data_IF_713194317762
#
_entry.id   IF_713194317762
#
_cell.length_a   1.000
_cell.length_b   1.000
_cell.length_c   1.000
_cell.angle_alpha   90.00
_cell.angle_beta   90.00
_cell.angle_gamma   90.00
#
_symmetry.space_group_name_H-M   'P 1'
#
loop_
_entity.id
_entity.type
_entity.pdbx_description
1 polymer ?
#
# COMPACT_ATOMS: atom_id res chain seq x y z
N UNK A 1 6.41 19.80 -4.99
CA UNK A 1 7.35 20.60 -5.39
C UNK A 1 8.49 20.78 -5.65
N UNK A 2 9.10 19.54 -4.93
CA UNK A 2 10.74 19.44 -5.09
C UNK A 2 10.73 19.30 -6.52
N UNK A 3 9.98 18.64 -7.20
CA UNK A 3 10.45 18.07 -8.47
C UNK A 3 9.84 18.47 -9.79
N UNK A 4 9.37 19.61 -10.12
CA UNK A 4 8.65 20.45 -11.42
C UNK A 4 10.06 20.75 -12.13
N UNK A 5 11.24 21.05 -11.96
CA UNK A 5 12.50 21.27 -12.20
C UNK A 5 13.66 19.70 -13.18
N UNK A 6 12.89 18.81 -11.85
CA UNK A 6 14.33 17.59 -11.75
C UNK A 6 13.42 15.97 -12.65
N UNK A 7 12.28 16.24 -12.66
CA UNK A 7 12.06 15.18 -13.38
C UNK A 7 10.61 15.53 -14.20
N UNK A 8 10.41 14.50 -15.35
CA UNK A 8 9.64 14.63 -16.17
C UNK A 8 7.89 14.63 -15.29
N UNK A 9 7.39 15.42 -16.08
CA UNK A 9 6.11 15.45 -15.17
C UNK A 9 5.29 14.41 -15.44
N UNK A 10 5.49 13.88 -16.97
CA UNK A 10 4.90 12.31 -17.11
C UNK A 10 5.34 11.29 -16.39
N UNK A 11 6.34 11.33 -15.27
CA UNK A 11 6.43 10.21 -14.27
C UNK A 11 4.89 9.97 -13.07
N UNK A 12 4.39 10.80 -13.49
CA UNK A 12 3.14 11.44 -12.29
C UNK A 12 2.41 11.78 -13.28
N UNK A 13 1.56 12.30 -13.95
CA UNK A 13 0.49 12.51 -15.10
C UNK A 13 -0.05 11.45 -15.91
N UNK A 14 0.95 10.27 -16.32
CA UNK A 14 1.07 9.42 -17.36
C UNK A 14 0.72 8.08 -16.01
N UNK A 15 1.09 8.27 -14.73
CA UNK A 15 0.85 7.12 -13.76
C UNK A 15 -0.78 6.87 -13.85
N UNK A 16 -1.01 5.07 -14.21
CA UNK A 16 -1.95 4.46 -13.47
C UNK A 16 -2.99 5.05 -12.58
N UNK A 17 -1.90 4.89 -11.56
CA UNK A 17 -2.65 5.97 -10.22
C UNK A 17 -2.74 7.39 -10.28
N UNK A 18 -2.74 7.89 -10.97
CA UNK A 18 -2.97 9.61 -11.43
C UNK A 18 -4.71 9.45 -11.03
N UNK A 19 -4.87 10.57 -9.58
CA UNK A 19 -6.43 10.68 -10.11
C UNK A 19 -6.27 11.95 -10.02
N UNK A 20 -7.27 12.91 -11.01
CA UNK A 20 -7.29 14.25 -11.61
C UNK A 20 -8.46 14.51 -10.43
N UNK A 21 -9.15 14.02 -9.69
CA UNK A 21 -10.14 14.52 -9.17
C UNK A 21 -9.27 15.21 -7.59
N UNK A 22 -8.26 14.52 -7.38
CA UNK A 22 -7.62 14.89 -6.05
C UNK A 22 -6.75 16.05 -6.60
N UNK A 23 -6.45 16.94 -7.26
CA UNK A 23 -6.07 18.21 -7.80
C UNK A 23 -6.61 18.88 -6.85
N UNK A 24 -6.03 20.08 -5.98
CA UNK A 24 -6.68 21.14 -5.44
C UNK A 24 -7.12 20.47 -4.03
N UNK A 25 -7.15 19.10 -3.98
CA UNK A 25 -8.05 18.77 -2.30
C UNK A 25 -6.90 19.26 -1.27
N UNK A 26 -7.03 19.57 -0.18
CA UNK A 26 -6.34 20.26 0.63
C UNK A 26 -7.00 19.68 2.22
N UNK A 27 -6.15 18.35 2.32
CA UNK A 27 -6.19 17.94 3.48
C UNK A 27 -5.69 18.42 4.91
N UNK A 28 -6.34 17.81 6.13
CA UNK A 28 -6.02 18.16 7.27
C UNK A 28 -4.58 17.79 7.55
N UNK A 29 -3.83 18.42 8.11
CA UNK A 29 -2.24 18.47 8.35
C UNK A 29 -1.58 18.11 7.05
N UNK A 30 -2.25 18.19 5.86
CA UNK A 30 -1.58 17.73 4.47
C UNK A 30 -1.07 16.89 4.39
N UNK A 31 -1.56 15.73 4.61
CA UNK A 31 -1.13 14.21 4.71
C UNK A 31 -2.44 13.34 4.09
N UNK A 32 -1.27 12.53 3.06
CA UNK A 32 -2.39 11.59 2.34
C UNK A 32 -2.47 10.50 2.76
N UNK A 33 -1.29 9.95 3.10
CA UNK A 33 -0.94 8.56 3.55
C UNK A 33 -0.53 8.59 5.10
N UNK A 34 -1.90 8.06 5.87
CA UNK A 34 -1.26 7.67 7.77
C UNK A 34 -0.76 6.21 7.49
N UNK A 35 -1.00 5.37 6.74
CA UNK A 35 -0.71 4.11 6.94
C UNK A 35 0.25 3.81 6.06
N UNK A 36 1.37 3.19 6.17
CA UNK A 36 2.45 2.87 5.11
C UNK A 36 2.83 0.99 5.33
N UNK A 37 2.99 -0.01 4.56
CA UNK A 37 3.45 -0.81 4.87
C UNK A 37 4.49 -1.21 3.23
N UNK A 38 5.93 -1.13 3.95
CA UNK A 38 7.23 -1.21 3.39
C UNK A 38 7.86 -2.82 3.70
N UNK A 39 7.47 -3.21 2.57
CA UNK A 39 8.42 -4.39 2.52
C UNK A 39 9.33 -4.73 2.31
N UNK A 40 10.10 -5.19 2.89
CA UNK A 40 11.49 -5.22 3.77
C UNK A 40 12.29 -7.00 3.12
N UNK A 41 13.12 -6.40 2.75
CA UNK A 41 13.90 -7.97 2.05
C UNK A 41 15.70 -8.39 3.10
N UNK A 42 15.65 -9.70 3.94
CA UNK A 42 17.26 -9.33 4.11
C UNK A 42 18.03 -10.02 3.07
N UNK A 43 18.93 -9.42 2.86
CA UNK A 43 20.17 -9.93 1.33
C UNK A 43 21.12 -10.99 2.36
N UNK A 44 21.78 -11.60 1.53
CA UNK A 44 22.55 -12.60 1.89
C UNK A 44 23.93 -11.69 3.05
N UNK A 45 24.22 -10.29 2.82
CA UNK A 45 24.85 -9.37 2.86
C UNK A 45 24.43 -9.43 4.68
N UNK A 46 23.08 -9.80 5.15
CA UNK A 46 22.46 -9.85 6.27
C UNK A 46 21.85 -8.53 6.71
N UNK A 47 21.96 -7.46 5.72
CA UNK A 47 21.44 -6.16 5.66
C UNK A 47 19.93 -6.46 5.16
N UNK A 48 19.05 -5.58 6.04
CA UNK A 48 17.76 -5.55 5.15
C UNK A 48 17.33 -4.05 4.20
N UNK A 49 16.65 -4.47 3.45
CA UNK A 49 16.58 -3.25 2.12
C UNK A 49 15.05 -3.32 1.76
N UNK A 50 14.71 -1.82 1.60
CA UNK A 50 13.04 -1.59 1.40
C UNK A 50 13.16 -2.31 -0.27
N UNK A 51 11.99 -3.21 -0.50
CA UNK A 51 11.63 -3.55 -1.55
C UNK A 51 10.99 -2.95 -2.69
N UNK A 52 9.51 -2.39 -1.94
CA UNK A 52 8.40 -1.75 -2.19
C UNK A 52 8.10 -0.85 -1.30
N UNK A 53 7.09 0.67 -1.23
CA UNK A 53 6.30 0.96 -0.29
C UNK A 53 4.97 1.16 -0.78
N UNK A 54 3.89 0.47 0.27
CA UNK A 54 2.38 0.74 -0.36
C UNK A 54 1.89 1.43 0.72
N UNK A 55 1.17 2.62 0.16
CA UNK A 55 0.96 3.26 0.66
C UNK A 55 -0.40 3.61 0.67
N UNK A 56 -1.74 2.87 -0.13
CA UNK A 56 -2.61 3.04 -1.03
C UNK A 56 -3.32 2.42 0.45
N UNK A 57 -3.42 1.05 0.22
CA UNK A 57 -4.08 -0.27 1.25
C UNK A 57 -3.96 -1.16 1.91
N UNK A 58 -2.41 -0.91 2.41
CA UNK A 58 -1.53 -1.78 2.63
C UNK A 58 -2.48 -2.87 3.95
N UNK A 59 -1.97 -4.02 3.99
CA UNK A 59 -1.98 -5.42 4.22
C UNK A 59 -0.77 -6.14 4.91
N UNK A 60 -1.47 -7.11 6.08
CA UNK A 60 -0.59 -7.72 6.99
C UNK A 60 -0.39 -7.59 7.89
N UNK A 61 -1.16 -6.55 8.69
CA UNK A 61 -0.52 -6.14 10.10
C UNK A 61 -1.28 -7.48 10.72
N UNK A 62 -2.48 -7.88 10.64
CA UNK A 62 -3.20 -8.71 11.52
C UNK A 62 -2.83 -10.13 11.61
N UNK A 63 -1.74 -10.33 10.66
CA UNK A 63 -0.68 -11.50 10.79
C UNK A 63 -0.13 -11.53 11.75
N UNK A 64 1.09 -10.63 10.89
CA UNK A 64 1.96 -10.03 12.33
C UNK A 64 1.37 -10.03 13.70
N UNK A 65 0.31 -9.41 13.93
CA UNK A 65 -0.03 -9.47 15.29
C UNK A 65 -0.73 -10.78 15.90
N UNK A 66 -1.44 -11.74 15.19
CA UNK A 66 -1.86 -13.16 15.41
C UNK A 66 -0.86 -13.89 15.69
N UNK A 67 0.20 -13.97 15.01
CA UNK A 67 1.56 -14.56 14.75
C UNK A 67 2.26 -14.19 16.08
N UNK A 68 2.42 -13.08 16.44
CA UNK A 68 3.19 -12.59 17.69
C UNK A 68 2.48 -13.46 19.29
N UNK A 69 1.02 -13.05 19.05
CA UNK A 69 0.52 -13.33 19.89
C UNK A 69 0.09 -15.18 19.90
N UNK A 70 0.19 -15.83 19.30
CA UNK A 70 0.22 -17.39 18.80
C UNK A 70 2.04 -17.54 19.64
N UNK A 71 3.20 -16.92 19.02
CA UNK A 71 4.65 -17.12 19.55
C UNK A 71 4.58 -16.77 21.05
N UNK A 72 4.26 -15.57 21.59
CA UNK A 72 3.88 -15.24 22.79
C UNK A 72 3.68 -16.96 23.96
N UNK A 73 2.34 -17.32 23.29
CA UNK A 73 1.67 -18.54 23.93
C UNK A 73 2.49 -19.53 23.83
N UNK A 74 2.87 -19.93 22.87
CA UNK A 74 4.00 -21.42 22.62
C UNK A 74 5.14 -21.24 23.13
N UNK A 75 6.02 -19.94 23.13
CA UNK A 75 7.48 -20.02 24.10
C UNK A 75 7.23 -18.65 24.72
N UNK A 76 7.28 -18.35 25.38
CA UNK A 76 6.96 -17.38 26.55
C UNK A 76 8.12 -17.07 26.90
N UNK A 77 8.73 -18.24 27.23
CA UNK A 77 10.58 -18.03 27.67
C UNK A 77 11.49 -17.26 26.79
N UNK A 78 11.28 -17.30 25.38
CA UNK A 78 11.91 -16.71 24.60
C UNK A 78 11.95 -15.11 24.37
N UNK A 79 10.32 -14.94 24.86
CA UNK A 79 10.04 -13.62 24.52
C UNK A 79 10.58 -13.00 25.64
N UNK A 80 10.41 -13.38 26.91
CA UNK A 80 10.75 -13.51 28.32
C UNK A 80 12.82 -13.13 27.48
N UNK A 81 13.60 -13.56 27.54
CA UNK A 81 15.20 -13.95 27.51
C UNK A 81 15.69 -13.01 26.67
N UNK A 82 15.08 -12.81 25.68
CA UNK A 82 15.07 -11.96 24.13
C UNK A 82 14.80 -10.76 24.49
N UNK A 83 13.73 -10.37 25.05
CA UNK A 83 13.37 -8.50 25.26
C UNK A 83 12.41 -8.11 24.20
N UNK A 84 11.54 -9.13 23.75
CA UNK A 84 10.76 -8.87 22.19
C UNK A 84 9.64 -7.66 22.33
N UNK A 85 10.40 -6.72 22.11
CA UNK A 85 9.06 -5.47 21.77
C UNK A 85 7.76 -5.62 21.73
N UNK A 86 6.63 -5.67 22.65
CA UNK A 86 5.29 -5.53 22.28
C UNK A 86 4.61 -5.30 20.99
N UNK A 87 4.05 -5.28 20.49
CA UNK A 87 3.57 -4.71 19.33
C UNK A 87 1.42 -4.33 19.59
N UNK A 88 1.06 -4.93 20.84
CA UNK A 88 -0.27 -5.16 21.16
C UNK A 88 -1.05 -3.87 21.05
N UNK A 89 -0.28 -2.51 21.06
CA UNK A 89 -1.08 -0.92 20.75
C UNK A 89 -1.59 -0.94 19.67
N UNK A 90 -0.45 -1.61 18.12
CA UNK A 90 -1.43 -1.31 17.67
C UNK A 90 -2.65 -1.05 17.01
N UNK A 91 -3.42 -1.44 16.93
CA UNK A 91 -5.21 -1.36 16.90
C UNK A 91 -5.19 -0.18 17.97
N UNK A 92 -5.16 0.01 18.80
CA UNK A 92 -5.05 1.70 19.76
C UNK A 92 -4.48 2.68 18.81
N UNK A 93 -3.14 2.39 18.43
CA UNK A 93 -2.59 3.58 17.96
C UNK A 93 -3.10 4.01 16.20
N UNK A 94 -3.43 2.79 15.58
CA UNK A 94 -4.58 2.59 14.48
C UNK A 94 -5.92 3.93 14.96
N UNK A 95 -6.63 3.49 15.36
CA UNK A 95 -7.97 3.77 16.20
C UNK A 95 -7.44 5.32 16.42
N UNK A 96 -6.49 5.75 17.23
CA UNK A 96 -6.04 7.05 17.15
C UNK A 96 -5.86 8.10 16.00
N UNK A 97 -4.40 6.94 15.01
CA UNK A 97 -4.65 7.68 13.60
C UNK A 97 -6.32 8.20 12.92
N UNK A 98 -6.71 7.21 12.96
CA UNK A 98 -7.96 7.30 11.98
C UNK A 98 -8.90 8.80 13.01
N UNK A 99 -8.93 8.83 14.56
CA UNK A 99 -9.68 9.60 15.17
C UNK A 99 -9.04 11.38 14.78
N UNK A 100 -7.77 11.13 14.14
CA UNK A 100 -7.41 12.29 14.58
C UNK A 100 -7.06 13.24 12.71
N UNK A 101 -7.97 12.31 12.12
CA UNK A 101 -7.93 13.22 10.63
C UNK A 101 -9.51 13.97 10.50
N UNK A 102 -10.05 13.55 11.71
CA UNK A 102 -11.72 13.37 11.71
C UNK A 102 -12.07 15.20 11.38
N UNK A 103 -12.80 15.63 10.48
CA UNK A 103 -12.80 16.75 10.14
C UNK A 103 -14.18 17.74 11.08
N UNK A 104 -14.73 16.58 11.79
CA UNK A 104 -15.79 17.48 12.61
C UNK A 104 -15.04 17.95 14.00
N UNK A 105 -15.89 18.32 14.65
CA UNK A 105 -15.28 18.77 15.66
C UNK A 105 -15.86 17.88 17.27
N UNK A 106 -15.99 16.72 17.12
CA UNK A 106 -16.59 15.84 17.84
C UNK A 106 -15.61 15.19 18.64
N UNK A 107 -15.23 15.05 19.64
CA UNK A 107 -14.44 14.18 20.45
C UNK A 107 -14.01 12.60 20.19
N UNK A 108 -15.31 12.51 19.71
CA UNK A 108 -15.55 10.64 19.56
C UNK A 108 -16.32 10.72 18.24
N UNK A 109 -15.11 10.55 17.49
CA UNK A 109 -15.69 10.50 15.44
C UNK A 109 -16.23 9.30 15.35
N UNK A 110 -17.59 9.20 14.52
CA UNK A 110 -17.89 7.90 14.28
C UNK A 110 -17.27 7.41 13.09
N UNK A 111 -16.16 6.17 13.21
CA UNK A 111 -15.17 5.76 12.34
C UNK A 111 -15.68 4.11 11.70
N UNK A 112 -15.74 3.85 10.69
CA UNK A 112 -16.25 2.34 9.80
C UNK A 112 -14.35 2.43 9.20
N UNK A 113 -15.25 1.01 9.25
CA UNK A 113 -13.78 -0.05 8.31
C UNK A 113 -14.49 -0.41 6.75
N UNK A 114 -14.57 0.13 5.73
CA UNK A 114 -15.06 -0.22 4.65
C UNK A 114 -14.35 -1.01 3.92
N UNK A 115 -14.90 -2.47 3.80
CA UNK A 115 -14.40 -3.46 2.96
C UNK A 115 -15.19 -3.97 1.48
N UNK A 116 -14.46 -4.47 0.76
CA UNK A 116 -15.26 -4.82 -0.48
C UNK A 116 -16.05 -6.32 -0.20
N UNK A 117 -16.10 -6.89 1.53
CA UNK A 117 -16.78 -8.07 1.56
C UNK A 117 -16.01 -9.47 1.25
N UNK A 118 -16.31 -10.32 2.39
CA UNK A 118 -16.17 -11.33 2.14
C UNK A 118 -14.99 -12.52 1.16
N UNK A 119 -15.41 -11.99 -0.35
CA UNK A 119 -14.95 -12.27 -1.44
C UNK A 119 -13.60 -11.59 -1.77
N UNK A 120 -12.49 -10.77 -0.88
CA UNK A 120 -11.56 -10.48 -0.83
C UNK A 120 -10.91 -10.76 -0.03
N UNK A 121 -9.51 -11.56 -0.48
CA UNK A 121 -8.26 -12.11 0.12
C UNK A 121 -7.34 -11.27 1.54
N UNK A 122 -7.92 -10.64 1.98
CA UNK A 122 -7.86 -9.61 2.89
C UNK A 122 -8.76 -9.37 4.11
N UNK A 123 -9.72 -10.15 3.82
CA UNK A 123 -11.05 -10.20 4.55
C UNK A 123 -10.98 -10.50 5.80
N UNK A 124 -10.31 -11.40 6.05
CA UNK A 124 -9.67 -11.63 7.52
C UNK A 124 -9.00 -10.56 8.32
N UNK A 125 -8.31 -9.73 7.97
CA UNK A 125 -7.70 -8.51 8.19
C UNK A 125 -8.87 -7.24 8.58
N UNK A 126 -9.15 -7.32 7.31
CA UNK A 126 -10.45 -6.22 7.64
C UNK A 126 -11.21 -6.53 8.98
N UNK A 127 -11.69 -7.64 9.34
CA UNK A 127 -12.63 -8.27 10.26
C UNK A 127 -11.98 -7.88 11.44
N UNK A 128 -10.83 -8.79 11.51
CA UNK A 128 -10.06 -8.46 12.39
C UNK A 128 -9.67 -7.13 13.11
N UNK A 129 -9.11 -6.39 12.27
CA UNK A 129 -8.87 -5.18 12.32
C UNK A 129 -10.19 -4.04 13.08
N UNK A 130 -11.39 -4.06 12.66
CA UNK A 130 -12.51 -3.69 12.90
C UNK A 130 -12.86 -3.64 14.25
N UNK A 131 -12.84 -5.21 14.84
CA UNK A 131 -12.84 -5.91 15.75
C UNK A 131 -12.10 -5.46 17.04
N UNK A 132 -10.69 -5.31 16.56
CA UNK A 132 -9.70 -5.25 17.61
C UNK A 132 -9.60 -3.21 17.72
N UNK A 133 -10.19 -2.82 16.80
CA UNK A 133 -10.67 -0.97 17.02
C UNK A 133 -11.61 -0.95 17.88
N UNK A 134 -13.13 -1.69 17.52
CA UNK A 134 -13.83 -1.45 17.99
C UNK A 134 -14.76 -0.74 16.74
N UNK A 135 -14.86 -0.73 15.97
CA UNK A 135 -15.57 0.03 14.87
C UNK A 135 -16.61 -1.05 13.95
N UNK A 136 -17.49 -0.36 13.94
CA UNK A 136 -18.41 -1.16 12.68
C UNK A 136 -17.32 -1.10 11.72
N UNK A 137 -17.66 -2.89 10.65
CA UNK A 137 -17.32 -3.49 9.43
C UNK A 137 -18.07 -3.31 8.51
N UNK A 138 -18.37 -2.02 7.56
CA UNK A 138 -19.14 -1.88 6.36
C UNK A 138 -18.72 -2.38 5.01
N UNK A 139 -19.69 -2.73 3.99
CA UNK A 139 -19.48 -2.77 3.10
C UNK A 139 -20.42 -1.42 2.25
N UNK A 140 -19.59 -1.58 0.99
CA UNK A 140 -20.50 0.04 0.24
C UNK A 140 -22.12 0.03 0.15
N UNK A 141 -22.48 -1.29 0.57
CA UNK A 141 -24.38 -1.18 0.16
C UNK A 141 -25.05 -0.48 1.69
N UNK A 142 -24.23 -0.59 2.87
CA UNK A 142 -24.30 -0.18 4.33
C UNK A 142 -24.16 1.50 4.41
N UNK A 143 -23.02 1.36 3.37
CA UNK A 143 -23.22 3.01 3.87
C UNK A 143 -24.38 4.52 2.28
N UNK A 144 -24.00 5.51 2.50
CA UNK A 144 -25.07 6.09 1.97
C UNK A 144 -24.76 7.78 2.32
N UNK A 145 -24.80 8.17 0.94
CA UNK A 145 -24.36 10.13 1.10
C UNK A 145 -25.49 10.37 1.18
N UNK A 146 -25.56 11.30 1.97
CA UNK A 146 -27.32 11.95 1.92
C UNK A 146 -27.49 13.15 1.08
N UNK A 147 -28.32 14.07 0.96
CA UNK A 147 -28.89 14.71 0.14
C UNK A 147 -27.96 16.29 0.88
N UNK A 148 -27.72 16.16 1.93
CA UNK A 148 -26.85 17.38 2.64
C UNK A 148 -25.24 17.25 2.69
N UNK A 149 -25.01 15.79 2.00
CA UNK A 149 -23.75 15.75 1.18
C UNK A 149 -22.67 15.20 2.28
N UNK A 150 -23.35 14.78 3.93
CA UNK A 150 -22.60 13.63 4.49
C UNK A 150 -22.58 12.22 4.32
N UNK A 151 -21.87 11.48 4.88
CA UNK A 151 -21.69 9.76 4.58
C UNK A 151 -22.53 9.40 5.86
N UNK A 152 -23.37 8.72 5.46
CA UNK A 152 -24.05 7.78 6.80
C UNK A 152 -24.33 6.56 6.52
N UNK A 153 -23.63 5.85 7.63
CA UNK A 153 -24.03 4.21 7.95
C UNK A 153 -25.67 3.91 8.10
N UNK A 154 -26.35 2.61 7.67
CA UNK A 154 -27.70 2.45 7.68
C UNK A 154 -27.35 1.61 8.92
N UNK A 155 -28.17 1.58 10.05
CA UNK A 155 -28.49 0.92 11.29
C UNK A 155 -29.81 0.35 11.61
N UNK A 156 -30.00 -0.46 12.28
CA UNK A 156 -31.77 -0.58 13.14
C UNK A 156 -32.27 0.32 13.49
N UNK A 157 -31.40 0.99 14.06
CA UNK A 157 -32.10 2.38 14.82
C UNK A 157 -32.04 3.80 13.31
N UNK A 158 -32.02 3.56 12.26
CA UNK A 158 -31.98 4.80 11.47
C UNK A 158 -30.25 5.10 10.91
N UNK A 159 -30.35 6.12 10.40
CA UNK A 159 -29.21 6.39 10.04
C UNK A 159 -28.01 6.90 11.00
N UNK A 160 -26.66 6.79 10.93
CA UNK A 160 -25.61 7.13 11.75
C UNK A 160 -24.75 8.14 11.24
N UNK A 161 -24.42 9.28 11.09
CA UNK A 161 -23.59 9.88 10.44
C UNK A 161 -21.91 9.41 10.91
N UNK A 162 -21.06 9.08 9.65
CA UNK A 162 -20.13 8.98 9.55
C UNK A 162 -18.58 9.99 9.29
N UNK A 163 -18.19 9.98 10.01
CA UNK A 163 -17.46 11.22 10.36
C UNK A 163 -15.50 10.59 9.84
N UNK A 164 -15.10 9.28 9.77
CA UNK A 164 -14.22 8.97 9.25
C UNK A 164 -14.51 7.27 8.55
N UNK A 165 -13.63 7.10 7.78
CA UNK A 165 -13.71 5.95 6.70
C UNK A 165 -11.97 5.23 6.58
N UNK A 166 -11.68 4.21 7.17
CA UNK A 166 -10.16 3.36 7.23
C UNK A 166 -10.92 2.79 6.15
N UNK A 167 -10.45 3.01 4.68
CA UNK A 167 -11.37 2.45 3.12
C UNK A 167 -10.00 1.43 3.30
N UNK A 168 -10.59 -0.17 2.73
CA UNK A 168 -10.13 -1.51 1.88
C UNK A 168 -10.18 -1.68 0.74
N UNK A 169 -10.45 -0.51 -0.09
CA UNK A 169 -11.84 -0.49 -1.77
C UNK A 169 -10.45 0.63 -2.14
N UNK A 170 -9.99 -0.26 -3.46
CA UNK A 170 -8.94 0.72 -4.20
C UNK A 170 -9.82 1.84 -4.73
N UNK A 171 -9.00 2.95 -5.35
CA UNK A 171 -9.45 4.05 -5.65
C UNK A 171 -10.56 4.15 -6.71
N UNK A 172 -10.09 2.56 -8.00
CA UNK A 172 -11.05 2.87 -8.90
C UNK A 172 -12.56 2.06 -8.57
N UNK A 173 -12.68 1.77 -7.55
CA UNK A 173 -13.61 0.58 -7.11
C UNK A 173 -14.61 1.67 -6.08
N UNK A 174 -13.95 2.75 -5.49
CA UNK A 174 -14.67 3.69 -4.36
C UNK A 174 -15.75 4.48 -4.44
N UNK A 175 -15.96 4.96 -5.55
CA UNK A 175 -16.72 5.82 -6.24
C UNK A 175 -17.40 5.19 -8.12
N UNK A 176 -18.08 4.93 -7.94
CA UNK A 176 -18.85 4.77 -9.48
C UNK A 176 -18.42 5.90 -9.96
N UNK A 177 -19.07 7.32 -9.69
CA UNK A 177 -19.87 8.16 -10.59
C UNK A 177 -17.53 8.85 -10.64
N UNK A 178 -16.84 8.45 -9.83
CA UNK A 178 -15.58 8.60 -10.49
C UNK A 178 -14.41 7.50 -10.84
N UNK A 179 -14.51 6.09 -10.59
CA UNK A 179 -13.79 5.38 -10.79
C UNK A 179 -14.39 4.47 -12.09
N UNK A 180 -14.81 2.73 -11.64
CA UNK A 180 -15.63 1.99 -12.34
C UNK A 180 -16.60 2.29 -12.17
N UNK A 181 -17.83 2.86 -13.10
CA UNK A 181 -19.41 3.37 -13.27
C UNK A 181 -19.99 1.57 -12.94
N UNK A 182 -19.40 0.40 -13.15
CA UNK A 182 -19.78 -0.68 -13.14
C UNK A 182 -19.46 -1.54 -11.37
N UNK A 183 -18.73 -0.69 -10.64
CA UNK A 183 -18.79 -1.24 -9.35
C UNK A 183 -19.60 -1.32 -8.49
N UNK A 184 -19.89 -2.09 -7.83
CA UNK A 184 -21.21 -2.72 -7.12
C UNK A 184 -20.60 -2.38 -5.36
N UNK A 185 -19.11 -2.00 -5.33
CA UNK A 185 -19.00 -2.43 -3.99
C UNK A 185 -18.19 -1.07 -3.03
N UNK A 186 -18.36 0.06 -3.89
CA UNK A 186 -17.99 1.39 -3.71
C UNK A 186 -19.44 2.07 -3.45
N UNK A 187 -19.38 3.30 -2.81
CA UNK A 187 -20.36 4.12 -2.35
C UNK A 187 -20.77 5.38 -3.64
N UNK A 188 -21.50 5.30 -3.96
CA UNK A 188 -22.05 6.79 -4.96
C UNK A 188 -21.61 7.97 -4.30
N UNK A 189 -21.17 8.98 -5.43
CA UNK A 189 -21.05 10.33 -4.40
C UNK A 189 -19.89 10.43 -3.52
N UNK A 190 -19.10 9.04 -2.84
CA UNK A 190 -17.99 9.14 -1.96
C UNK A 190 -17.31 9.88 -1.90
N UNK A 191 -16.32 10.66 -3.20
CA UNK A 191 -15.37 11.38 -3.54
C UNK A 191 -15.42 12.71 -3.39
N UNK A 192 -16.66 13.22 -3.80
CA UNK A 192 -17.47 14.01 -3.88
C UNK A 192 -17.89 14.49 -1.97
N UNK A 193 -18.19 13.41 -1.10
CA UNK A 193 -18.37 14.00 0.14
C UNK A 193 -17.08 14.54 0.74
N UNK A 194 -16.38 13.37 0.47
CA UNK A 194 -14.40 13.74 0.70
C UNK A 194 -13.71 15.08 0.04
N UNK A 195 -14.17 15.69 -0.91
CA UNK A 195 -13.86 16.71 -1.42
C UNK A 195 -14.12 17.81 -0.74
N UNK A 196 -15.09 17.95 -0.32
CA UNK A 196 -16.29 18.95 0.99
C UNK A 196 -16.12 18.20 1.94
N UNK A 197 -14.94 17.91 2.58
CA UNK A 197 -14.35 17.45 3.64
C UNK A 197 -15.92 17.17 4.69
N UNK A 198 -16.93 16.21 4.50
CA UNK A 198 -18.06 16.04 4.83
C UNK A 198 -17.40 14.28 5.68
N UNK A 199 -16.62 13.78 5.38
CA UNK A 199 -16.44 12.68 5.70
C UNK A 199 -14.63 12.80 5.17
N UNK A 200 -13.61 12.13 6.48
CA UNK A 200 -12.54 11.77 6.21
C UNK A 200 -11.91 10.57 5.55
N UNK A 201 -10.83 9.92 4.48
CA UNK A 201 -11.05 8.81 4.25
C UNK A 201 -9.63 7.97 4.23
N UNK A 202 -9.06 6.98 4.69
CA UNK A 202 -7.87 6.95 4.97
C UNK A 202 -7.55 5.51 4.50
N UNK A 203 -6.30 5.22 3.32
CA UNK A 203 -5.45 6.55 3.11
C UNK A 203 -6.02 6.94 2.09
N UNK A 204 -5.82 7.84 2.00
CA UNK A 204 -6.95 9.14 1.24
C UNK A 204 -6.60 8.60 0.10
N UNK A 205 -7.82 9.10 -1.27
CA UNK A 205 -7.49 8.74 -2.90
C UNK A 205 -6.90 9.01 -3.12
N UNK A 206 -5.55 8.84 -4.32
CA UNK A 206 -5.13 9.27 -4.84
C UNK A 206 -3.75 8.64 -4.22
N UNK A 207 -3.49 8.40 -3.33
CA UNK A 207 -2.01 7.68 -2.25
C UNK A 207 -1.76 6.72 -3.36
N UNK A 208 -2.29 6.39 -4.35
CA UNK A 208 -1.96 5.13 -5.19
C UNK A 208 -1.01 5.48 -6.10
N UNK A 209 -0.35 6.48 -6.10
CA UNK A 209 0.50 7.06 -6.76
C UNK A 209 1.81 7.65 -6.10
N UNK A 210 1.92 7.12 -4.93
CA UNK A 210 2.91 6.63 -4.13
C UNK A 210 3.40 5.47 -3.79
N UNK A 211 2.77 4.15 -4.53
CA UNK A 211 3.14 3.15 -4.77
C UNK A 211 3.31 2.57 -6.22
N UNK A 212 3.43 3.54 -6.57
CA UNK A 212 4.07 3.41 -8.26
C UNK A 212 5.42 3.43 -8.12
N UNK A 213 6.00 1.96 -8.47
CA UNK A 213 7.13 1.85 -8.34
C UNK A 213 8.65 2.50 -8.85
N UNK A 214 8.19 3.42 -9.86
CA UNK A 214 9.03 4.43 -10.81
C UNK A 214 8.99 5.84 -10.14
N UNK A 215 7.97 5.86 -8.87
CA UNK A 215 7.74 7.02 -8.12
C UNK A 215 9.06 6.08 -6.66
N UNK A 216 8.86 4.93 -6.56
CA UNK A 216 9.48 4.83 -5.83
C UNK A 216 11.11 4.90 -5.60
N UNK A 217 11.82 4.95 -6.61
CA UNK A 217 12.73 5.01 -7.34
C UNK A 217 13.33 6.62 -7.20
N UNK A 218 12.37 7.54 -6.57
CA UNK A 218 12.91 8.59 -5.88
C UNK A 218 12.96 8.66 -4.66
N UNK A 219 12.69 7.80 -4.09
CA UNK A 219 12.60 8.18 -2.54
C UNK A 219 13.55 8.16 -1.71
N UNK A 220 14.76 7.56 -1.82
CA UNK A 220 15.88 8.43 -1.14
C UNK A 220 16.44 9.27 -1.36
N UNK A 221 16.17 10.03 -2.38
CA UNK A 221 15.99 11.36 -2.76
C UNK A 221 15.21 12.40 -2.48
N UNK A 222 13.86 12.31 -2.23
CA UNK A 222 12.87 12.51 -1.16
C UNK A 222 13.19 12.40 0.03
N UNK A 223 13.85 11.65 0.84
CA UNK A 223 14.17 11.62 2.37
C UNK A 223 15.21 12.76 2.50
N UNK A 224 16.47 12.87 1.62
CA UNK A 224 17.55 13.60 1.51
C UNK A 224 16.76 15.13 1.38
N UNK A 225 15.66 15.34 0.68
CA UNK A 225 15.40 16.64 0.27
C UNK A 225 14.26 17.31 0.94
N UNK A 226 13.54 16.54 1.44
CA UNK A 226 12.75 16.72 2.53
C UNK A 226 13.00 16.45 4.12
N UNK A 227 13.87 15.61 4.45
CA UNK A 227 14.45 15.53 6.13
C UNK A 227 15.97 15.81 5.70
N UNK A 228 16.57 16.43 4.97
CA UNK A 228 17.67 16.44 5.41
C UNK A 228 19.05 14.99 5.65
N UNK A 229 18.22 14.44 5.78
CA UNK A 229 18.77 13.09 7.01
C UNK A 229 19.05 11.84 5.18
N UNK A 230 20.25 11.23 5.23
CA UNK A 230 20.07 9.71 4.76
C UNK A 230 19.64 8.53 5.12
N UNK A 231 19.10 8.11 4.37
CA UNK A 231 18.20 6.71 4.38
C UNK A 231 18.65 5.42 5.42
N UNK A 232 18.12 5.40 6.06
CA UNK A 232 18.44 4.28 7.48
C UNK A 232 18.31 2.96 6.61
N UNK A 233 18.12 2.22 5.98
CA UNK A 233 17.10 1.74 5.55
C UNK A 233 17.48 2.05 4.26
N UNK A 234 18.41 1.25 3.31
CA UNK A 234 18.32 1.45 1.99
C UNK A 234 17.43 0.56 0.84
N UNK A 235 16.79 1.74 -0.25
CA UNK A 235 16.36 1.21 -1.29
C UNK A 235 17.00 -0.13 -2.24
N UNK A 236 16.15 -0.87 -2.58
CA UNK A 236 16.95 -1.55 -4.02
C UNK A 236 17.14 -0.68 -5.38
N UNK A 237 17.85 -0.84 -5.72
CA UNK A 237 18.14 0.09 -6.68
C UNK A 237 17.39 -0.38 -7.73
N UNK A 238 16.71 0.92 -8.55
CA UNK A 238 15.52 0.72 -8.91
C UNK A 238 15.61 1.54 -10.58
N UNK A 239 15.66 0.88 -11.91
CA UNK A 239 15.45 1.38 -12.94
C UNK A 239 14.74 1.91 -14.20
N UNK A 240 14.73 3.47 -14.25
CA UNK A 240 13.27 3.78 -14.67
C UNK A 240 13.50 3.35 -16.33
N UNK A 241 12.68 2.46 -16.85
CA UNK A 241 12.38 2.04 -18.24
C UNK A 241 12.39 3.32 -19.34
N UNK A 242 11.77 4.18 -18.92
CA UNK A 242 12.00 5.57 -19.71
C UNK A 242 13.21 5.86 -19.53
N UNK A 243 13.70 6.26 -18.91
CA UNK A 243 15.48 6.28 -19.57
C UNK A 243 16.29 4.99 -20.30
N UNK A 244 16.86 5.88 -21.93
CA UNK A 244 17.25 4.96 -22.85
C UNK A 244 18.89 4.28 -22.10
N UNK A 245 19.54 5.06 -20.96
CA UNK A 245 20.87 4.13 -20.57
C UNK A 245 20.50 3.00 -19.85
N UNK A 246 19.33 3.37 -18.78
CA UNK A 246 18.89 1.99 -17.72
C UNK A 246 18.02 0.93 -18.65
N UNK A 247 17.39 1.09 -20.10
CA UNK A 247 16.78 0.00 -20.81
C UNK A 247 18.25 -0.47 -21.33
N UNK A 248 19.18 0.01 -21.94
CA UNK A 248 20.07 -0.49 -22.52
C UNK A 248 21.01 -1.51 -21.07
N UNK A 249 21.37 -1.02 -20.34
CA UNK A 249 21.91 -1.46 -19.02
C UNK A 249 21.27 -2.78 -18.98
N UNK A 250 19.94 -2.29 -18.26
CA UNK A 250 18.60 -3.41 -18.49
C UNK A 250 18.74 -4.93 -18.94
N UNK A 251 19.01 -4.76 -20.54
CA UNK A 251 18.49 -5.95 -22.12
C UNK A 251 19.69 -6.15 -22.06
N UNK A 252 21.15 -6.17 -21.53
CA UNK A 252 22.11 -6.07 -21.77
C UNK A 252 22.68 -7.14 -20.73
N UNK A 253 21.94 -6.78 -19.10
CA UNK A 253 21.66 -7.44 -18.36
C UNK A 253 20.62 -8.64 -17.67
N UNK A 254 19.80 -8.83 -18.90
CA UNK A 254 18.47 -9.39 -18.34
C UNK A 254 18.15 -10.61 -17.49
N UNK A 255 19.30 -11.60 -17.19
CA UNK A 255 19.34 -12.58 -16.43
C UNK A 255 19.67 -12.17 -14.87
N UNK A 256 20.27 -10.76 -15.14
CA UNK A 256 20.27 -10.45 -13.28
C UNK A 256 19.24 -9.70 -12.96
N UNK A 257 17.99 -9.23 -13.40
CA UNK A 257 17.32 -8.43 -13.47
C UNK A 257 15.83 -9.01 -13.19
N UNK A 258 15.06 -8.23 -12.53
CA UNK A 258 13.54 -8.43 -12.19
C UNK A 258 12.81 -7.19 -12.74
N UNK A 259 12.04 -7.65 -13.73
CA UNK A 259 11.27 -6.42 -14.23
C UNK A 259 9.69 -6.65 -14.22
N UNK A 260 9.48 -5.23 -13.24
CA UNK A 260 7.83 -5.25 -13.15
C UNK A 260 7.14 -4.35 -13.80
N UNK A 261 5.64 -4.41 -13.24
CA UNK A 261 4.79 -3.33 -13.60
C UNK A 261 4.86 -2.71 -12.48
N UNK A 262 4.92 -1.05 -12.81
CA UNK A 262 4.63 0.05 -12.00
C UNK A 262 3.29 0.59 -10.93
N UNK A 263 2.50 -0.57 -11.27
CA UNK A 263 1.35 -0.37 -10.32
C UNK A 263 0.52 -1.52 -10.14
N UNK A 264 0.89 -3.04 -10.81
CA UNK A 264 0.57 -4.07 -10.31
C UNK A 264 1.06 -4.18 -8.21
N UNK A 265 0.16 -4.94 -8.00
CA UNK A 265 0.32 -5.53 -6.69
C UNK A 265 0.37 -7.12 -6.99
N UNK A 266 0.68 -8.01 -5.59
CA UNK A 266 0.52 -9.54 -5.32
C UNK A 266 1.28 -10.09 -6.73
N UNK A 267 2.28 -9.71 -7.24
CA UNK A 267 3.30 -10.32 -8.05
C UNK A 267 2.85 -10.80 -9.19
N UNK A 268 1.92 -9.72 -9.65
CA UNK A 268 1.10 -10.72 -11.42
C UNK A 268 2.21 -9.67 -12.28
N UNK A 269 2.53 -9.98 -13.07
CA UNK A 269 3.47 -9.41 -14.13
C UNK A 269 5.16 -9.55 -13.82
N UNK A 270 5.32 -9.87 -13.07
CA UNK A 270 6.44 -9.72 -12.43
C UNK A 270 7.67 -10.42 -13.61
N UNK A 271 8.31 -10.71 -14.31
CA UNK A 271 9.33 -10.95 -15.09
C UNK A 271 10.70 -11.25 -13.94
N UNK A 272 10.97 -12.78 -13.62
CA UNK A 272 12.40 -12.95 -13.80
C UNK A 272 13.34 -13.37 -14.35
N UNK A 273 14.36 -12.39 -14.72
CA UNK A 273 14.97 -12.15 -15.70
C UNK A 273 15.89 -14.15 -16.10
N UNK A 274 16.12 -14.37 -14.75
CA UNK A 274 17.33 -15.65 -14.87
C UNK A 274 16.23 -16.99 -14.97
N UNK A 275 14.71 -16.60 -15.31
CA UNK A 275 14.08 -17.96 -14.89
C UNK A 275 13.20 -17.82 -16.57
N UNK A 276 13.67 -17.07 -17.62
CA UNK A 276 13.09 -16.75 -19.12
C UNK A 276 13.62 -17.85 -20.44
N UNK A 277 12.68 -18.04 -20.86
CA UNK A 277 13.03 -18.52 -21.84
C UNK A 277 13.22 -17.27 -22.97
N UNK A 278 13.92 -17.44 -24.44
CA UNK A 278 14.25 -16.51 -25.19
C UNK A 278 13.68 -15.76 -25.82
N UNK A 279 12.04 -16.26 -25.96
CA UNK A 279 10.49 -15.98 -25.97
C UNK A 279 10.35 -15.37 -25.84
N UNK A 280 10.30 -15.46 -23.77
CA UNK A 280 9.96 -14.89 -23.20
C UNK A 280 10.29 -13.58 -23.01
N UNK A 281 12.03 -13.50 -22.98
CA UNK A 281 12.66 -12.16 -22.95
C UNK A 281 12.22 -11.09 -24.25
N UNK A 282 12.18 -11.74 -25.03
CA UNK A 282 11.88 -10.88 -26.44
C UNK A 282 10.06 -10.61 -26.31
N UNK A 283 9.04 -10.60 -26.02
CA UNK A 283 8.32 -10.84 -25.33
C UNK A 283 8.55 -9.04 -24.68
N UNK A 284 8.77 -9.66 -23.66
CA UNK A 284 9.21 -8.46 -22.32
C UNK A 284 9.79 -7.26 -22.30
N UNK A 285 10.56 -7.59 -23.40
CA UNK A 285 10.93 -6.57 -24.34
C UNK A 285 10.51 -5.61 -24.93
N UNK A 286 9.19 -6.67 -25.90
CA UNK A 286 8.71 -4.71 -26.73
C UNK A 286 7.75 -4.91 -26.16
N UNK A 287 6.87 -5.65 -25.06
CA UNK A 287 6.13 -4.81 -24.10
C UNK A 287 6.72 -4.09 -23.11
N UNK A 288 7.79 -3.52 -23.25
CA UNK A 288 8.53 -2.18 -22.31
C UNK A 288 8.64 -1.46 -23.20
N UNK A 289 9.36 -2.06 -24.48
CA UNK A 289 9.44 -0.97 -25.74
C UNK A 289 8.01 -0.18 -26.04
N UNK A 290 6.93 -1.34 -26.26
CA UNK A 290 5.64 -0.24 -26.59
C UNK A 290 5.21 0.94 -25.33
N UNK A 291 5.61 0.51 -24.28
CA UNK A 291 4.98 1.45 -23.00
C UNK A 291 6.43 1.50 -21.67
N UNK A 292 7.28 2.22 -21.97
CA UNK A 292 8.29 1.91 -20.87
C UNK A 292 7.98 2.81 -19.77
N UNK A 293 7.40 3.87 -19.42
CA UNK A 293 6.63 4.32 -18.33
C UNK A 293 5.72 3.32 -17.29
N UNK A 294 5.51 1.93 -17.72
CA UNK A 294 4.70 1.16 -17.16
C UNK A 294 5.79 -0.02 -16.58
N UNK A 295 6.83 0.42 -16.76
CA UNK A 295 7.95 -0.71 -16.04
C UNK A 295 9.00 -0.26 -16.00
N UNK A 296 9.58 -0.98 -14.47
CA UNK A 296 10.85 -0.94 -13.93
C UNK A 296 11.33 -2.27 -13.96
N UNK A 297 12.88 -2.33 -13.52
CA UNK A 297 13.48 -3.06 -13.45
C UNK A 297 14.79 -3.05 -12.01
N UNK A 298 14.56 -4.27 -11.45
CA UNK A 298 15.28 -4.31 -9.99
C UNK A 298 16.43 -5.33 -10.26
N UNK A 299 18.05 -5.31 -9.83
CA UNK A 299 18.80 -6.13 -9.82
C UNK A 299 17.59 -7.47 -9.32
N UNK A 300 18.07 -8.82 -9.65
CA UNK A 300 17.90 -10.07 -8.65
C UNK A 300 18.89 -9.95 -7.63
N UNK A 301 17.81 -10.34 -6.54
CA UNK A 301 18.90 -10.04 -5.28
C UNK A 301 19.15 -11.31 -4.55
N UNK A 302 20.00 -11.99 -4.34
CA UNK A 302 20.01 -13.04 -3.02
C UNK A 302 19.74 -13.01 -1.94
N UNK A 303 18.57 -13.33 -1.52
CA UNK A 303 18.24 -13.36 -0.28
C UNK A 303 18.55 -14.50 0.70
N UNK A 304 19.12 -13.64 2.09
CA UNK A 304 19.14 -14.57 3.18
C UNK A 304 18.33 -15.81 3.28
N UNK A 305 18.66 -16.62 4.23
CA UNK A 305 18.31 -17.45 4.80
C UNK A 305 17.96 -17.82 5.84
N UNK A 306 17.15 -18.44 6.59
CA UNK A 306 17.14 -19.14 7.89
C UNK A 306 16.54 -20.47 7.93
N UNK A 307 17.25 -20.67 9.13
CA UNK A 307 16.79 -22.42 9.51
C UNK A 307 15.71 -22.48 9.94
N UNK A 308 14.72 -23.47 8.95
CA UNK A 308 12.93 -23.34 9.20
C UNK A 308 12.44 -24.27 9.64
N UNK A 309 11.91 -25.27 10.16
CA UNK A 309 11.86 -26.85 10.61
C UNK A 309 10.40 -27.04 9.09
N UNK A 310 10.61 -27.98 8.71
CA UNK A 310 9.52 -28.19 7.69
C UNK A 310 9.03 -29.89 8.20
N UNK A 311 8.97 -30.04 9.51
CA UNK A 311 8.23 -31.07 9.98
C UNK A 311 8.92 -32.46 10.54
N UNK A 312 9.77 -32.47 9.34
CA UNK A 312 10.54 -33.58 9.78
C UNK A 312 12.57 -33.20 9.92
N UNK A 313 12.70 -31.67 9.52
CA UNK A 313 14.08 -31.42 9.37
C UNK A 313 14.49 -29.75 9.29
N UNK A 314 15.63 -29.20 9.47
CA UNK A 314 15.49 -27.80 9.49
C UNK A 314 16.22 -27.71 7.78
N UNK A 315 15.68 -26.64 7.25
CA UNK A 315 15.52 -26.44 6.13
C UNK A 315 15.99 -25.13 5.87
N UNK A 316 16.65 -24.66 4.85
CA UNK A 316 16.82 -22.71 4.48
C UNK A 316 15.50 -22.42 3.64
N UNK A 317 15.14 -21.74 4.36
CA UNK A 317 14.06 -21.15 4.00
C UNK A 317 14.18 -18.88 3.93
N UNK A 318 14.30 -18.58 2.99
CA UNK A 318 14.33 -16.97 2.38
C UNK A 318 12.86 -16.56 3.95
N UNK A 319 13.89 -15.22 4.42
CA UNK A 319 13.29 -13.91 5.21
C UNK A 319 12.59 -12.68 4.50
N UNK A 320 11.59 -12.64 4.27
CA UNK A 320 10.48 -11.23 4.17
C UNK A 320 10.07 -10.80 4.92
#
# INVERSE_FOLDING_TARGET
>A
QMCIRDRDKSLILDSPAYKKYCVDVKLKHNTWSHICGSDLIKAHDGKFYVLEDNLRVPSGVSYMLENRMIMKRVFPELFYQYGVTPIDAYPTKLYETLASVNNSRSKKPEIVLLTPGVFNSAYYEHSFLAQQMGIDLVEGRDLIVAKDGFVYKKTIEGLVKVDVIYRRIDDDYLDPDQGNPKTTIGVKGLIRAWQEKKVAIVNSPGCGIADDKAVYAYVPKMIRFYLKEEPIIRNIKTFLLTNKDHRNLVFNNFKEMVIKPVAESGGYGIVIGKNCSRSEKDATIRKVMNNPRNYVAQPLISLSTTPTYSGESLEPRHLD
#
